data_IF_168779265038
#
_entry.id   IF_168779265038
#
_cell.length_a   1.000
_cell.length_b   1.000
_cell.length_c   1.000
_cell.angle_alpha   90.00
_cell.angle_beta   90.00
_cell.angle_gamma   90.00
#
_symmetry.space_group_name_H-M   'P 1'
#
loop_
_entity.id
_entity.type
_entity.pdbx_description
1 polymer ?
#
# COMPACT_ATOMS: atom_id res chain seq x y z
N UNK A 1 -35.49 20.79 -19.21
CA UNK A 1 -34.22 20.85 -18.84
C UNK A 1 -34.12 19.00 -17.66
N UNK A 2 -33.49 18.76 -18.38
CA UNK A 2 -33.09 17.48 -17.30
C UNK A 2 -32.46 17.62 -15.93
N UNK A 3 -33.27 17.26 -14.93
CA UNK A 3 -33.05 17.64 -13.78
C UNK A 3 -31.32 16.49 -13.49
N UNK A 4 -30.25 17.46 -13.07
CA UNK A 4 -28.99 16.69 -12.66
C UNK A 4 -29.22 15.74 -11.46
N UNK A 5 -29.21 14.43 -11.47
CA UNK A 5 -28.90 13.61 -10.68
C UNK A 5 -27.57 13.82 -9.72
N UNK A 6 -27.89 14.14 -8.40
CA UNK A 6 -26.68 14.30 -7.57
C UNK A 6 -26.52 13.41 -7.15
N UNK A 7 -25.36 12.52 -6.98
CA UNK A 7 -24.72 11.42 -6.22
C UNK A 7 -24.14 11.69 -4.87
N UNK A 8 -24.27 11.48 -4.23
CA UNK A 8 -23.61 11.62 -2.93
C UNK A 8 -23.23 10.18 -2.14
N UNK A 9 -21.72 10.34 -1.70
CA UNK A 9 -21.14 9.05 -1.33
C UNK A 9 -21.36 8.58 -0.05
N UNK A 10 -21.86 7.47 0.52
CA UNK A 10 -22.14 7.09 1.31
C UNK A 10 -20.54 6.48 2.22
N UNK A 11 -20.40 7.99 3.15
CA UNK A 11 -19.27 8.25 3.79
C UNK A 11 -18.65 6.78 4.82
N UNK A 12 -19.87 6.04 5.30
CA UNK A 12 -19.87 4.70 6.44
C UNK A 12 -19.31 4.31 5.40
N UNK A 13 -20.19 3.44 4.59
CA UNK A 13 -19.65 2.51 3.29
C UNK A 13 -18.72 2.29 2.69
N UNK A 14 -17.83 3.63 2.69
CA UNK A 14 -16.38 3.84 1.99
C UNK A 14 -16.10 3.51 3.01
N UNK A 15 -15.61 4.29 4.35
CA UNK A 15 -14.79 3.67 5.20
C UNK A 15 -14.99 2.05 6.00
N UNK A 16 -15.80 1.27 5.73
CA UNK A 16 -16.02 -0.28 5.78
C UNK A 16 -15.26 -0.46 4.52
N UNK A 17 -15.19 -0.29 3.36
CA UNK A 17 -14.92 -0.52 2.10
C UNK A 17 -12.91 -0.60 2.43
N UNK A 18 -12.68 0.55 2.66
CA UNK A 18 -11.62 0.85 2.69
C UNK A 18 -10.92 0.15 3.92
N UNK A 19 -11.40 -0.26 4.85
CA UNK A 19 -10.93 -1.09 6.26
C UNK A 19 -11.28 -2.31 5.95
N UNK A 20 -11.86 -3.01 4.94
CA UNK A 20 -11.89 -4.28 4.54
C UNK A 20 -10.47 -5.30 4.27
N UNK A 21 -10.76 -6.83 4.39
CA UNK A 21 -10.00 -7.82 4.61
C UNK A 21 -9.16 -7.39 2.99
N UNK A 22 -10.47 -7.38 2.11
CA UNK A 22 -10.43 -7.71 0.77
C UNK A 22 -9.27 -6.45 0.10
N UNK A 23 -9.87 -5.14 0.77
CA UNK A 23 -8.78 -4.12 0.50
C UNK A 23 -7.55 -4.62 0.67
N UNK A 24 -7.52 -5.05 2.65
CA UNK A 24 -6.29 -5.49 2.72
C UNK A 24 -4.91 -6.33 1.70
N UNK A 25 -5.87 -7.58 1.25
CA UNK A 25 -5.30 -8.32 0.45
C UNK A 25 -5.08 -7.97 -1.09
N UNK A 26 -5.71 -6.57 -1.50
CA UNK A 26 -5.06 -6.16 -2.64
C UNK A 26 -4.02 -5.55 -2.35
N UNK A 27 -4.10 -4.65 -1.09
CA UNK A 27 -2.98 -3.88 -0.97
C UNK A 27 -1.58 -4.38 -0.46
N UNK A 28 -2.30 -5.94 0.32
CA UNK A 28 -0.70 -6.91 0.40
C UNK A 28 -0.02 -7.41 -1.30
N UNK A 29 -1.21 -7.57 -1.73
CA UNK A 29 -0.76 -8.00 -3.28
C UNK A 29 0.30 -7.04 -4.02
N UNK A 30 -0.15 -5.32 -3.94
CA UNK A 30 0.61 -4.87 -4.77
C UNK A 30 2.15 -4.50 -3.62
N UNK A 31 2.14 -4.54 -2.48
CA UNK A 31 3.43 -4.18 -1.60
C UNK A 31 4.23 -5.71 -1.82
N UNK A 32 3.76 -6.98 -1.92
CA UNK A 32 4.21 -8.52 -2.43
C UNK A 32 4.99 -7.93 -3.99
N UNK A 33 4.14 -7.87 -4.86
CA UNK A 33 4.75 -7.11 -6.24
C UNK A 33 5.71 -6.03 -6.05
N UNK A 34 5.89 -5.46 -5.41
CA UNK A 34 6.89 -4.45 -5.36
C UNK A 34 8.53 -5.34 -4.29
N UNK A 35 8.04 -6.01 -3.51
CA UNK A 35 8.70 -7.12 -2.83
C UNK A 35 9.71 -8.22 -3.61
N UNK A 36 8.73 -8.15 -4.77
CA UNK A 36 9.76 -9.25 -5.52
C UNK A 36 10.48 -9.02 -6.15
N UNK A 37 10.45 -7.13 -6.44
CA UNK A 37 12.18 -6.71 -7.40
C UNK A 37 12.89 -6.24 -6.43
N UNK A 38 12.64 -6.44 -5.17
CA UNK A 38 13.57 -6.15 -3.89
C UNK A 38 14.89 -7.83 -3.46
N UNK A 39 15.58 -7.54 -3.18
CA UNK A 39 16.54 -8.77 -2.70
C UNK A 39 16.28 -9.44 -1.08
N UNK A 40 17.34 -10.18 -0.50
CA UNK A 40 16.75 -10.27 1.20
C UNK A 40 16.61 -9.38 1.54
N UNK A 41 15.95 -9.48 2.94
CA UNK A 41 15.74 -8.79 4.20
C UNK A 41 15.19 -7.45 3.97
N UNK A 42 14.33 -7.77 2.92
CA UNK A 42 12.84 -6.71 2.76
C UNK A 42 12.08 -7.84 3.45
N UNK A 43 10.67 -7.13 3.82
CA UNK A 43 9.92 -7.35 4.34
C UNK A 43 8.58 -6.66 3.77
N UNK A 44 7.12 -7.46 3.69
CA UNK A 44 6.15 -6.30 3.53
C UNK A 44 5.04 -6.55 4.91
N UNK A 45 4.45 -5.31 5.41
CA UNK A 45 3.15 -5.36 6.30
C UNK A 45 2.04 -4.76 5.93
N UNK A 46 1.09 -5.10 6.80
CA UNK A 46 -0.14 -4.35 6.59
C UNK A 46 -0.77 -3.65 8.10
N UNK A 47 -1.52 -2.14 7.93
CA UNK A 47 -1.43 -1.92 8.53
C UNK A 47 -2.94 -1.21 8.71
N UNK A 48 -3.77 -1.50 9.60
CA UNK A 48 -4.82 -1.06 9.76
C UNK A 48 -5.00 0.77 10.50
N UNK A 49 -5.05 1.65 9.80
CA UNK A 49 -5.21 3.20 9.82
C UNK A 49 -6.38 3.65 10.42
N UNK A 50 -6.57 4.55 10.81
CA UNK A 50 -7.71 5.46 11.35
C UNK A 50 -9.14 4.80 10.14
N UNK A 51 -8.82 4.96 9.30
CA UNK A 51 -9.82 4.76 8.35
C UNK A 51 -9.87 4.24 7.15
N UNK A 52 -8.97 3.31 7.04
CA UNK A 52 -8.29 2.96 5.57
C UNK A 52 -7.27 1.65 6.13
N UNK A 53 -6.77 0.63 5.69
CA UNK A 53 -5.67 -0.52 5.41
C UNK A 53 -4.84 0.17 4.85
N UNK A 54 -3.58 0.06 4.83
CA UNK A 54 -2.03 0.14 4.04
C UNK A 54 -1.71 -1.16 4.08
N UNK A 55 -0.45 -0.97 3.01
CA UNK A 55 0.43 -1.93 2.96
C UNK A 55 1.76 -1.47 3.04
N UNK A 56 2.77 -2.08 3.60
CA UNK A 56 4.63 -1.43 3.54
C UNK A 56 5.11 -2.23 2.91
N UNK A 57 6.47 -1.84 2.42
CA UNK A 57 7.93 -3.00 2.05
C UNK A 57 8.50 -1.85 3.02
N UNK A 58 9.43 -2.81 3.63
CA UNK A 58 10.17 -2.01 4.41
C UNK A 58 11.73 -2.73 4.73
N UNK A 59 12.43 -2.44 5.15
CA UNK A 59 14.29 -3.05 4.74
C UNK A 59 14.00 -3.47 6.32
N UNK A 60 14.29 -4.42 6.83
CA UNK A 60 14.72 -5.31 8.35
C UNK A 60 15.98 -5.60 8.81
N UNK A 61 16.67 -5.74 7.26
CA UNK A 61 18.30 -6.13 7.64
C UNK A 61 19.35 -4.58 7.32
N UNK A 62 19.96 -4.65 7.84
CA UNK A 62 21.49 -4.00 8.28
C UNK A 62 21.80 -3.73 6.23
N UNK A 63 22.13 -4.80 5.86
CA UNK A 63 22.30 -5.06 4.60
C UNK A 63 21.20 -4.04 3.49
N UNK A 64 19.82 -4.33 4.30
CA UNK A 64 18.67 -4.04 3.03
C UNK A 64 18.64 -2.28 2.85
N UNK A 65 18.92 -1.75 4.50
CA UNK A 65 18.81 -0.58 4.74
C UNK A 65 19.75 0.32 4.26
N UNK A 66 21.30 -0.09 3.84
CA UNK A 66 22.01 0.34 3.86
C UNK A 66 22.30 0.27 1.86
N UNK A 67 21.56 -0.55 1.48
CA UNK A 67 21.22 -0.86 0.03
C UNK A 67 20.29 0.05 -0.47
N UNK A 68 18.67 0.31 0.26
CA UNK A 68 17.73 1.01 0.08
C UNK A 68 18.18 3.00 0.55
N UNK A 69 19.02 3.34 1.31
CA UNK A 69 19.90 4.45 1.29
C UNK A 69 20.54 4.67 0.45
N UNK A 70 21.26 3.60 -0.56
CA UNK A 70 22.44 4.20 -1.67
C UNK A 70 21.32 4.40 -3.01
N UNK A 71 20.39 3.25 -2.82
CA UNK A 71 19.76 3.08 -4.64
C UNK A 71 18.78 3.61 -4.58
N UNK A 72 18.03 4.03 -3.31
CA UNK A 72 16.32 4.02 -3.34
C UNK A 72 15.50 3.11 -4.15
N UNK A 73 16.11 1.69 -3.22
CA UNK A 73 15.22 0.62 -4.14
C UNK A 73 14.18 0.74 -3.35
N UNK A 74 13.61 0.51 -2.41
CA UNK A 74 11.88 0.34 -1.82
C UNK A 74 10.95 1.82 -2.84
N UNK A 75 11.39 2.86 -2.76
CA UNK A 75 11.11 3.56 -4.00
C UNK A 75 10.71 3.34 -5.30
N UNK A 76 12.25 2.40 -6.20
CA UNK A 76 11.67 2.02 -7.07
C UNK A 76 10.98 1.32 -7.39
N UNK A 77 11.02 0.01 -7.04
CA UNK A 77 10.48 -1.12 -6.63
C UNK A 77 8.99 -0.86 -6.34
N UNK A 78 8.48 0.45 -6.02
CA UNK A 78 6.97 0.92 -5.54
C UNK A 78 6.18 1.90 -6.47
N UNK A 79 7.95 1.92 -7.89
CA UNK A 79 7.41 3.13 -9.13
C UNK A 79 7.18 4.36 -8.72
N UNK A 80 7.52 4.68 -7.53
CA UNK A 80 7.37 6.23 -6.64
C UNK A 80 8.51 6.89 -7.53
N UNK A 81 8.20 7.71 -8.80
CA UNK A 81 9.42 8.11 -9.37
C UNK A 81 10.38 10.05 -8.60
#
# INVERSE_FOLDING_TARGET
>A
MAEKVKFQLNRAGVRELLSSSEMEEICMSYAGNALSRLGAGYEVGSYHGKNRVNAEVRAESFQAMRENLKNNSILKAVKGG
#
